data_IF_645373905618
#
_entry.id   IF_645373905618
#
_cell.length_a   1.000
_cell.length_b   1.000
_cell.length_c   1.000
_cell.angle_alpha   90.00
_cell.angle_beta   90.00
_cell.angle_gamma   90.00
#
_symmetry.space_group_name_H-M   'P 1'
#
loop_
_entity.id
_entity.type
_entity.pdbx_description
1 polymer ?
#
# COMPACT_ATOMS: atom_id res chain seq x y z
N UNK A 1 16.19 -0.65 -16.45
CA UNK A 1 14.95 -1.18 -14.96
C UNK A 1 13.69 -0.70 -15.65
N UNK A 2 12.45 -1.56 -15.87
CA UNK A 2 11.34 -1.55 -16.19
C UNK A 2 11.11 -0.02 -15.40
N UNK A 3 10.29 0.93 -16.10
CA UNK A 3 10.19 2.63 -15.56
C UNK A 3 8.65 2.31 -14.74
N UNK A 4 7.99 0.99 -14.64
CA UNK A 4 6.82 1.33 -14.77
C UNK A 4 6.72 0.57 -13.28
N UNK A 5 7.47 0.00 -12.69
CA UNK A 5 7.50 -0.76 -11.13
C UNK A 5 8.31 0.26 -10.30
N UNK A 6 7.17 0.14 -9.24
CA UNK A 6 7.45 1.34 -8.15
C UNK A 6 8.75 0.17 -7.66
N UNK A 7 9.31 0.64 -6.15
CA UNK A 7 10.11 0.44 -5.46
C UNK A 7 9.55 -1.20 -4.93
N UNK A 8 8.58 -0.43 -4.19
CA UNK A 8 7.59 -1.73 -2.74
C UNK A 8 7.76 -3.18 -4.36
N UNK A 9 7.15 -2.67 -5.29
CA UNK A 9 6.79 -3.61 -6.58
C UNK A 9 7.98 -4.85 -7.11
N UNK A 10 9.35 -3.79 -7.12
CA UNK A 10 10.72 -4.65 -7.29
C UNK A 10 11.04 -5.08 -6.68
N UNK A 11 10.96 -5.02 -5.14
CA UNK A 11 11.25 -5.70 -3.67
C UNK A 11 10.21 -6.67 -3.64
N UNK A 12 8.76 -7.23 -4.12
CA UNK A 12 7.93 -7.92 -4.13
C UNK A 12 8.53 -9.26 -5.06
N UNK A 13 8.96 -8.19 -6.16
CA UNK A 13 9.19 -9.15 -7.47
C UNK A 13 10.77 -9.66 -6.72
N UNK A 14 11.66 -9.31 -6.57
CA UNK A 14 12.49 -9.90 -5.94
C UNK A 14 12.09 -11.02 -5.10
N UNK A 15 11.07 -10.91 -3.80
CA UNK A 15 10.83 -11.98 -3.50
C UNK A 15 10.15 -13.45 -3.93
N UNK A 16 9.51 -12.51 -4.57
CA UNK A 16 9.45 -14.10 -5.29
C UNK A 16 10.08 -14.73 -5.93
N UNK A 17 10.67 -14.03 -6.60
CA UNK A 17 12.22 -14.64 -7.60
C UNK A 17 13.17 -15.75 -6.68
N UNK A 18 13.24 -14.89 -5.43
CA UNK A 18 13.75 -15.37 -4.50
C UNK A 18 13.53 -17.28 -3.90
N UNK A 19 12.06 -16.96 -3.64
CA UNK A 19 10.92 -18.07 -2.97
C UNK A 19 11.13 -18.98 -4.57
N UNK A 20 10.87 -18.91 -5.69
CA UNK A 20 11.08 -19.67 -6.97
C UNK A 20 12.61 -20.32 -6.96
N UNK A 21 13.55 -19.46 -6.49
CA UNK A 21 14.61 -20.20 -6.78
C UNK A 21 14.93 -21.32 -5.92
N UNK A 22 14.75 -21.05 -4.71
CA UNK A 22 14.76 -21.71 -3.41
C UNK A 22 13.98 -22.91 -3.48
N UNK A 23 12.58 -23.14 -4.39
CA UNK A 23 12.07 -24.59 -4.47
C UNK A 23 10.67 -23.73 -3.22
N UNK A 24 10.45 -22.74 -2.98
CA UNK A 24 9.19 -22.67 -2.19
C UNK A 24 8.76 -22.31 -2.87
N UNK A 25 7.32 -23.05 -2.35
CA UNK A 25 5.69 -22.03 -2.31
C UNK A 25 5.15 -21.14 -1.31
N UNK A 26 4.50 -20.09 -1.98
CA UNK A 26 3.97 -19.25 -1.00
C UNK A 26 2.47 -20.27 0.53
N UNK A 27 2.89 -20.37 1.41
CA UNK A 27 1.56 -20.87 2.35
C UNK A 27 0.19 -19.97 2.09
N UNK A 28 -0.40 -20.71 2.16
CA UNK A 28 -2.29 -19.99 2.34
C UNK A 28 -1.82 -19.27 3.21
N UNK A 29 -2.55 -18.18 2.85
CA UNK A 29 -3.12 -16.98 3.53
C UNK A 29 -4.11 -15.94 3.44
N UNK A 30 -5.06 -16.02 4.29
CA UNK A 30 -6.52 -15.65 4.65
C UNK A 30 -6.25 -14.45 5.33
N UNK A 31 -5.38 -13.74 5.85
CA UNK A 31 -5.18 -12.51 6.33
C UNK A 31 -5.61 -11.06 5.75
N UNK A 32 -5.31 -9.95 6.14
CA UNK A 32 -5.75 -8.67 5.72
C UNK A 32 -4.27 -8.09 5.12
N UNK A 33 -2.96 -8.97 5.52
CA UNK A 33 -1.55 -8.10 5.27
C UNK A 33 -1.66 -7.61 3.71
N UNK A 34 -1.11 -6.85 3.44
CA UNK A 34 -0.99 -5.93 2.37
C UNK A 34 0.28 -7.07 1.48
N UNK A 35 1.62 -6.95 2.24
CA UNK A 35 2.24 -8.37 1.75
C UNK A 35 2.29 -9.36 2.65
N UNK A 36 2.41 -10.10 1.73
CA UNK A 36 1.98 -11.64 2.30
C UNK A 36 3.15 -12.54 3.41
N UNK A 37 2.98 -12.84 4.61
CA UNK A 37 4.29 -12.76 5.56
C UNK A 37 5.18 -13.60 5.04
N UNK A 38 5.13 -14.54 4.45
CA UNK A 38 6.40 -14.92 3.71
C UNK A 38 7.07 -14.59 2.92
N UNK A 39 6.59 -13.68 2.51
CA UNK A 39 7.55 -12.65 1.67
C UNK A 39 7.99 -11.41 2.18
N UNK A 40 7.31 -10.98 3.85
CA UNK A 40 7.99 -10.56 4.90
C UNK A 40 8.99 -10.75 5.35
N UNK A 41 8.87 -12.31 5.70
CA UNK A 41 10.19 -13.07 6.18
C UNK A 41 11.66 -13.11 5.51
N UNK A 42 11.68 -13.60 3.81
CA UNK A 42 12.45 -13.14 3.13
C UNK A 42 13.57 -11.83 3.54
N UNK A 43 12.99 -10.94 4.33
CA UNK A 43 13.69 -9.79 4.50
C UNK A 43 14.91 -10.38 5.45
N UNK A 44 14.31 -10.96 6.39
CA UNK A 44 14.69 -10.93 7.86
C UNK A 44 16.13 -12.29 7.50
N UNK A 45 15.63 -13.49 6.92
CA UNK A 45 16.20 -14.63 6.71
C UNK A 45 17.67 -14.61 5.90
N UNK A 46 18.61 -15.52 6.19
CA UNK A 46 19.70 -16.11 5.69
C UNK A 46 19.27 -16.95 4.69
N UNK A 47 19.77 -16.96 3.00
CA UNK A 47 19.13 -17.68 1.99
C UNK A 47 20.11 -18.64 1.56
N UNK A 48 19.78 -19.85 0.71
CA UNK A 48 20.62 -21.34 0.24
C UNK A 48 21.55 -20.28 -0.51
N UNK A 49 23.11 -21.38 -0.18
CA UNK A 49 23.87 -21.24 -1.16
C UNK A 49 23.50 -21.46 -2.23
N UNK A 50 24.03 -20.32 -3.15
CA UNK A 50 23.63 -20.11 -4.77
C UNK A 50 22.69 -19.42 -5.02
N UNK A 51 21.68 -19.12 -4.25
CA UNK A 51 20.55 -17.96 -4.25
C UNK A 51 21.00 -16.68 -5.36
N UNK A 52 22.08 -16.01 -4.42
CA UNK A 52 22.38 -14.79 -5.12
C UNK A 52 23.10 -14.84 -6.34
N UNK A 53 23.84 -15.83 -6.72
CA UNK A 53 24.61 -15.97 -7.77
C UNK A 53 23.70 -16.06 -8.89
N UNK A 54 22.43 -16.75 -8.69
CA UNK A 54 21.57 -16.89 -9.56
C UNK A 54 20.36 -15.36 -9.92
N UNK A 55 20.29 -14.92 -9.01
CA UNK A 55 19.96 -13.26 -8.69
C UNK A 55 20.38 -12.64 -9.75
N UNK A 56 21.80 -12.61 -9.59
CA UNK A 56 22.86 -11.67 -9.95
C UNK A 56 23.11 -11.85 -11.60
N UNK A 57 22.84 -13.43 -12.63
CA UNK A 57 22.57 -13.94 -13.54
C UNK A 57 21.52 -13.29 -14.46
N UNK A 58 20.11 -13.71 -13.27
CA UNK A 58 19.13 -13.16 -13.93
C UNK A 58 18.75 -11.37 -14.00
N UNK A 59 18.96 -10.82 -13.51
CA UNK A 59 18.48 -9.57 -12.98
C UNK A 59 19.49 -8.47 -13.20
N UNK A 60 21.48 -9.04 -13.60
CA UNK A 60 22.25 -7.98 -13.54
C UNK A 60 22.49 -7.09 -11.94
N UNK A 61 23.13 -6.45 -12.03
CA UNK A 61 23.33 -5.61 -10.81
C UNK A 61 23.96 -6.48 -9.86
N UNK A 62 24.51 -5.43 -8.51
CA UNK A 62 25.20 -6.11 -7.66
C UNK A 62 24.85 -6.44 -6.35
N UNK A 63 24.72 -7.75 -5.57
CA UNK A 63 24.01 -8.14 -4.43
C UNK A 63 23.87 -7.15 -3.67
N UNK A 64 24.84 -5.98 -3.31
CA UNK A 64 24.46 -5.17 -2.22
C UNK A 64 23.03 -3.98 -2.99
N UNK A 65 22.89 -4.26 -4.29
CA UNK A 65 21.57 -3.61 -5.10
C UNK A 65 20.41 -3.90 -4.47
N UNK A 66 20.48 -5.59 -4.80
CA UNK A 66 19.26 -6.15 -4.55
C UNK A 66 19.41 -6.29 -3.09
N UNK A 67 19.76 -6.49 -2.19
CA UNK A 67 19.79 -6.60 -1.04
C UNK A 67 18.97 -4.96 -0.19
N UNK A 68 19.03 -4.06 -0.67
CA UNK A 68 18.38 -2.58 -0.44
C UNK A 68 17.25 -2.67 -0.78
N UNK A 69 16.35 -3.27 -1.79
CA UNK A 69 15.23 -3.61 -2.61
C UNK A 69 14.72 -4.56 -1.38
N UNK A 70 15.46 -5.71 -0.65
CA UNK A 70 14.54 -6.38 -0.22
C UNK A 70 14.52 -6.03 1.44
N UNK A 71 15.64 -5.05 1.83
CA UNK A 71 15.61 -4.00 2.95
C UNK A 71 14.20 -3.01 3.08
N UNK A 72 13.44 -3.53 2.51
CA UNK A 72 11.68 -2.51 2.01
C UNK A 72 11.41 -2.98 2.36
N UNK A 73 11.25 -4.34 2.52
CA UNK A 73 9.78 -5.31 3.30
C UNK A 73 10.22 -5.33 4.71
N UNK A 74 10.98 -4.56 5.23
CA UNK A 74 11.50 -4.78 6.75
C UNK A 74 10.14 -3.66 7.39
N UNK A 75 9.58 -2.37 6.29
CA UNK A 75 8.91 -1.78 6.99
C UNK A 75 7.76 -2.12 7.24
N UNK A 76 6.72 -1.32 8.12
CA UNK A 76 5.33 -1.30 8.39
C UNK A 76 4.57 -1.34 7.30
N UNK A 77 3.20 -2.31 7.31
CA UNK A 77 2.44 -2.71 6.02
C UNK A 77 2.11 -0.77 5.88
N UNK A 78 2.10 -0.29 6.88
CA UNK A 78 1.32 1.18 6.55
C UNK A 78 2.23 2.04 6.09
N UNK A 79 3.62 1.95 5.92
CA UNK A 79 4.68 2.55 5.85
C UNK A 79 4.85 2.11 4.28
N UNK A 80 4.52 0.97 3.61
CA UNK A 80 5.18 0.11 2.80
C UNK A 80 3.58 0.45 1.44
N UNK A 81 2.36 0.56 2.15
CA UNK A 81 1.14 1.38 1.39
C UNK A 81 1.56 2.68 1.05
N UNK A 82 1.95 3.77 1.92
CA UNK A 82 2.37 4.87 1.64
C UNK A 82 3.40 4.80 0.31
N UNK A 83 4.30 4.30 1.08
CA UNK A 83 5.47 3.83 -0.29
C UNK A 83 5.23 3.98 -1.57
N UNK A 84 4.09 2.49 -2.08
CA UNK A 84 3.55 2.06 -2.98
C UNK A 84 2.53 3.58 -3.99
N UNK A 85 1.80 3.71 -2.96
CA UNK A 85 0.94 4.87 -3.43
C UNK A 85 1.41 6.17 -3.99
N UNK A 86 2.43 6.86 -3.06
CA UNK A 86 3.45 7.91 -3.80
C UNK A 86 4.49 7.50 -4.40
N UNK A 87 4.79 6.38 -4.71
CA UNK A 87 5.51 6.25 -6.09
C UNK A 87 7.19 6.09 -5.44
N UNK A 88 7.35 6.56 -4.11
CA UNK A 88 8.78 6.64 -3.44
C UNK A 88 9.51 5.58 -3.83
N UNK A 89 11.06 6.51 -3.94
CA UNK A 89 12.10 5.45 -5.16
C UNK A 89 12.73 4.58 -3.57
N UNK A 90 13.13 3.70 -4.36
CA UNK A 90 14.64 2.93 -3.14
C UNK A 90 15.16 3.95 -2.09
N UNK A 91 15.67 4.71 -3.36
CA UNK A 91 16.80 5.72 -2.73
C UNK A 91 16.31 6.38 -1.80
N UNK A 92 14.95 7.42 -1.94
CA UNK A 92 14.61 7.60 -0.77
C UNK A 92 14.22 6.97 0.76
N UNK A 93 13.39 5.84 0.51
CA UNK A 93 13.15 4.44 1.58
C UNK A 93 14.50 4.40 2.29
N UNK A 94 16.05 4.37 1.51
CA UNK A 94 16.92 3.15 2.02
C UNK A 94 17.14 3.98 3.77
N UNK A 95 17.11 5.18 3.82
CA UNK A 95 17.66 5.85 5.08
C UNK A 95 16.54 5.40 6.42
N UNK A 96 15.47 4.96 5.52
CA UNK A 96 14.03 4.80 6.50
C UNK A 96 13.83 3.48 6.77
N UNK A 97 14.65 2.54 6.09
CA UNK A 97 15.01 1.19 6.32
C UNK A 97 15.53 0.72 7.44
N UNK A 98 16.75 1.81 7.99
CA UNK A 98 17.80 2.21 8.59
C UNK A 98 17.06 2.22 10.56
N UNK A 99 15.77 3.08 10.48
CA UNK A 99 15.34 3.66 11.65
C UNK A 99 15.04 2.32 12.68
N UNK A 100 15.61 2.42 14.23
CA UNK A 100 14.76 1.50 14.92
C UNK A 100 13.20 1.07 15.01
N UNK A 101 12.49 2.60 14.96
CA UNK A 101 11.05 2.35 15.49
C UNK A 101 10.06 2.44 14.08
N UNK A 102 9.70 1.63 14.55
CA UNK A 102 8.44 1.67 13.34
C UNK A 102 7.43 2.88 13.06
N UNK A 103 7.51 3.76 14.04
CA UNK A 103 6.71 5.14 13.99
C UNK A 103 7.35 6.15 13.65
N UNK A 104 8.39 5.97 14.00
CA UNK A 104 9.68 6.85 13.78
C UNK A 104 9.88 6.57 11.62
N UNK A 105 9.62 5.40 11.16
CA UNK A 105 10.22 5.03 9.82
C UNK A 105 8.10 5.53 8.69
N UNK A 106 7.29 5.15 9.91
CA UNK A 106 5.80 5.82 9.80
C UNK A 106 6.08 7.41 9.17
N UNK A 107 6.27 8.07 10.17
CA UNK A 107 6.25 9.22 9.75
C UNK A 107 7.76 9.91 8.99
N UNK A 108 8.93 9.29 8.79
CA UNK A 108 9.19 9.91 7.69
C UNK A 108 8.94 9.36 6.54
N UNK A 109 8.28 7.95 5.72
CA UNK A 109 7.58 7.92 4.59
C UNK A 109 6.45 8.82 4.62
N UNK A 110 5.51 9.00 5.59
CA UNK A 110 4.59 10.24 5.25
C UNK A 110 5.01 11.53 5.23
N UNK A 111 6.23 12.06 5.35
CA UNK A 111 7.10 13.03 5.37
C UNK A 111 7.58 12.79 4.11
N UNK A 112 8.10 11.76 3.15
CA UNK A 112 8.44 11.58 1.97
C UNK A 112 7.33 12.07 1.12
N UNK A 113 6.32 11.89 1.18
CA UNK A 113 4.68 11.57 0.86
C UNK A 113 4.33 13.14 0.34
N UNK A 114 5.25 13.99 1.40
CA UNK A 114 4.34 15.23 1.05
C UNK A 114 3.35 15.82 2.47
N UNK A 115 2.72 14.33 3.01
CA UNK A 115 1.45 14.71 4.20
C UNK A 115 1.73 15.06 5.51
N UNK A 116 3.22 14.94 5.30
CA UNK A 116 3.25 16.15 7.06
C UNK A 116 4.36 17.24 6.67
N UNK A 117 4.44 18.15 7.48
CA UNK A 117 5.34 19.28 7.48
C UNK A 117 5.84 19.91 8.71
N UNK A 118 7.32 19.52 9.19
CA UNK A 118 7.59 19.84 10.20
C UNK A 118 8.54 19.56 11.02
N UNK A 119 9.57 19.28 12.26
CA UNK A 119 10.56 18.08 12.78
C UNK A 119 9.26 17.12 13.72
N UNK A 120 10.37 16.24 14.12
CA UNK A 120 9.43 15.07 14.92
C UNK A 120 8.76 15.99 16.01
N UNK A 121 7.30 15.48 15.98
CA UNK A 121 6.80 15.99 17.36
C UNK A 121 5.15 16.46 17.08
N UNK A 122 4.51 16.18 17.18
CA UNK A 122 3.09 16.65 17.97
C UNK A 122 2.12 17.62 16.71
N UNK A 123 0.58 16.59 16.15
CA UNK A 123 -0.34 17.30 15.85
C UNK A 123 -1.04 16.04 15.14
N UNK A 124 -1.75 15.51 15.68
CA UNK A 124 -2.73 14.72 14.86
C UNK A 124 -3.73 15.73 14.08
N UNK A 125 -3.69 14.67 12.75
CA UNK A 125 -4.17 15.57 11.77
C UNK A 125 -5.59 16.37 12.02
N UNK A 126 -5.96 17.01 12.10
CA UNK A 126 -7.52 18.16 12.12
C UNK A 126 -8.62 16.96 11.36
N UNK A 127 -9.65 17.32 12.66
CA UNK A 127 -11.01 16.03 11.98
C UNK A 127 -10.96 16.44 10.23
N UNK A 128 -11.09 17.97 9.72
CA UNK A 128 -10.91 17.91 8.29
C UNK A 128 -10.05 17.24 7.36
N UNK A 129 -8.61 17.53 8.28
CA UNK A 129 -7.63 16.79 7.04
C UNK A 129 -7.78 15.06 7.68
N UNK A 130 -8.45 14.55 7.98
CA UNK A 130 -8.76 13.33 8.64
C UNK A 130 -9.80 12.85 7.54
N UNK A 131 -11.00 14.11 7.43
CA UNK A 131 -11.91 13.38 6.58
C UNK A 131 -11.69 13.62 4.97
N UNK A 132 -10.68 14.91 4.70
CA UNK A 132 -10.32 14.83 2.97
C UNK A 132 -9.29 13.78 2.88
N UNK A 133 -8.31 12.78 3.78
CA UNK A 133 -7.88 11.79 3.12
C UNK A 133 -8.65 11.00 2.87
N UNK A 134 -9.93 10.32 3.92
CA UNK A 134 -10.37 9.40 4.12
C UNK A 134 -11.20 9.65 2.41
N UNK A 135 -12.35 10.47 2.19
CA UNK A 135 -12.58 11.20 1.65
C UNK A 135 -11.58 10.79 -0.17
N UNK A 136 -10.44 10.97 -0.41
CA UNK A 136 -9.36 10.70 -1.40
C UNK A 136 -9.39 9.40 -1.48
N UNK A 137 -9.12 8.73 -0.57
CA UNK A 137 -9.00 7.04 -0.23
C UNK A 137 -10.89 6.62 -1.10
N UNK A 138 -11.64 6.96 -0.41
CA UNK A 138 -13.17 6.70 -0.78
C UNK A 138 -12.78 7.10 -2.34
N UNK A 139 -12.26 7.83 -2.64
CA UNK A 139 -12.83 8.47 -4.38
C UNK A 139 -11.81 6.92 -4.77
N UNK A 140 -10.57 7.39 -4.94
CA UNK A 140 -9.57 6.06 -5.46
C UNK A 140 -10.27 4.79 -5.24
N UNK A 141 -10.91 4.28 -4.40
CA UNK A 141 -11.79 3.14 -3.93
C UNK A 141 -12.79 3.12 -4.87
N UNK A 142 -13.45 4.14 -5.47
CA UNK A 142 -14.60 4.47 -6.56
C UNK A 142 -13.68 4.22 -7.67
N UNK A 143 -12.51 4.91 -7.92
CA UNK A 143 -11.83 4.89 -9.55
C UNK A 143 -11.52 3.41 -9.73
N UNK A 144 -11.36 2.65 -8.37
CA UNK A 144 -10.47 1.14 -8.30
C UNK A 144 -11.73 0.38 -8.75
N UNK A 145 -13.22 0.60 -8.28
CA UNK A 145 -14.83 0.29 -8.34
C UNK A 145 -15.16 0.40 -9.80
N UNK A 146 -14.76 1.44 -10.13
CA UNK A 146 -15.44 1.98 -11.86
C UNK A 146 -14.99 0.97 -12.88
N UNK A 147 -14.51 0.33 -12.80
CA UNK A 147 -13.94 -0.64 -13.82
C UNK A 147 -15.37 -1.27 -14.27
N UNK A 148 -16.20 -1.75 -12.82
CA UNK A 148 -17.41 -2.12 -13.42
C UNK A 148 -18.73 -1.02 -13.68
N UNK A 149 -18.90 -1.34 -15.26
CA UNK A 149 -20.16 -0.85 -15.84
C UNK A 149 -21.18 -1.13 -14.88
N UNK A 150 -22.57 -0.51 -14.96
CA UNK A 150 -23.65 -1.61 -14.04
C UNK A 150 -23.76 -2.59 -14.50
N UNK A 151 -23.88 -2.94 -15.66
CA UNK A 151 -23.76 -4.34 -16.04
C UNK A 151 -22.77 -5.45 -15.21
N UNK A 152 -21.50 -5.15 -15.22
CA UNK A 152 -20.60 -6.17 -14.45
C UNK A 152 -20.49 -5.97 -13.28
N UNK A 153 -21.44 -4.94 -12.45
CA UNK A 153 -21.70 -5.02 -10.80
C UNK A 153 -22.99 -5.88 -10.42
N UNK A 154 -23.57 -6.67 -12.01
CA UNK A 154 -25.18 -6.74 -12.22
C UNK A 154 -24.27 -8.96 -12.30
N UNK A 155 -23.24 -8.45 -12.86
CA UNK A 155 -22.92 -9.87 -13.32
C UNK A 155 -21.69 -10.86 -11.39
N UNK A 156 -21.09 -9.27 -10.87
CA UNK A 156 -20.44 -9.46 -9.79
C UNK A 156 -21.63 -10.31 -8.90
N UNK A 157 -22.74 -9.36 -8.81
CA UNK A 157 -23.47 -9.65 -7.97
C UNK A 157 -24.02 -10.82 -7.40
N UNK A 158 -24.09 -11.94 -9.27
CA UNK A 158 -24.88 -12.82 -9.56
C UNK A 158 -23.92 -13.82 -9.19
N UNK A 159 -22.05 -13.62 -9.29
CA UNK A 159 -21.42 -14.49 -8.86
C UNK A 159 -20.92 -14.64 -7.65
N UNK A 160 -21.21 -13.65 -6.68
CA UNK A 160 -20.94 -14.34 -5.62
C UNK A 160 -21.84 -14.24 -4.75
N UNK A 161 -21.42 -15.50 -4.05
CA UNK A 161 -22.28 -16.06 -2.58
C UNK A 161 -23.12 -15.22 -1.78
N UNK A 162 -24.08 -15.47 -1.08
CA UNK A 162 -25.10 -14.96 -0.14
C UNK A 162 -24.04 -13.79 0.52
N UNK A 163 -23.42 -14.24 1.57
CA UNK A 163 -22.60 -13.66 2.42
C UNK A 163 -21.84 -12.31 1.72
N UNK A 164 -20.77 -12.58 0.50
CA UNK A 164 -19.84 -11.81 -0.38
C UNK A 164 -20.50 -10.84 -0.99
N UNK A 165 -21.90 -11.45 -1.25
CA UNK A 165 -23.14 -10.31 -1.84
C UNK A 165 -23.41 -9.27 -0.58
N UNK A 166 -23.66 -9.59 0.69
CA UNK A 166 -24.37 -9.21 1.27
C UNK A 166 -23.14 -7.62 1.74
N UNK A 167 -21.90 -8.17 2.00
CA UNK A 167 -20.80 -7.28 2.08
C UNK A 167 -20.29 -6.00 1.31
N UNK A 168 -20.85 -6.59 -0.18
CA UNK A 168 -20.35 -5.59 -1.26
C UNK A 168 -21.98 -4.36 -1.23
N UNK A 169 -23.03 -5.11 -1.23
CA UNK A 169 -24.04 -4.07 -0.96
C UNK A 169 -23.93 -2.97 0.10
N UNK A 170 -23.64 -3.69 0.88
CA UNK A 170 -23.26 -2.85 2.45
C UNK A 170 -21.66 -2.07 1.85
N UNK A 171 -20.64 -2.27 1.33
CA UNK A 171 -20.08 -1.22 1.27
C UNK A 171 -20.44 -0.01 0.03
N UNK A 172 -21.27 -0.46 -0.92
CA UNK A 172 -21.74 0.66 -1.98
C UNK A 172 -23.11 1.19 -1.21
N UNK A 173 -23.64 1.09 -0.17
CA UNK A 173 -24.56 2.11 0.48
C UNK A 173 -23.70 2.95 1.96
N UNK A 174 -22.98 2.41 2.32
CA UNK A 174 -22.08 3.18 2.83
C UNK A 174 -21.16 4.35 1.86
N UNK A 175 -20.74 4.20 0.58
CA UNK A 175 -20.37 4.66 0.28
C UNK A 175 -21.13 5.82 -1.13
N UNK A 176 -22.66 5.45 -0.83
CA UNK A 176 -23.84 6.24 -1.27
C UNK A 176 -24.22 7.44 -0.71
N UNK A 177 -24.09 6.99 0.79
CA UNK A 177 -24.41 7.48 2.50
C UNK A 177 -23.64 8.50 2.91
N UNK A 178 -21.97 8.31 2.43
CA UNK A 178 -20.91 9.06 2.54
C UNK A 178 -21.41 10.44 1.57
N UNK A 179 -22.02 9.90 -0.06
CA UNK A 179 -21.57 11.17 -0.71
C UNK A 179 -22.83 12.19 -0.54
N UNK A 180 -23.93 11.18 -0.30
CA UNK A 180 -24.99 12.54 0.28
C UNK A 180 -24.86 13.18 1.33
N UNK A 181 -24.40 12.90 2.59
CA UNK A 181 -23.30 13.81 3.42
C UNK A 181 -22.60 14.71 2.74
N UNK A 182 -21.93 15.08 1.90
CA UNK A 182 -21.12 15.40 1.24
C UNK A 182 -21.91 16.87 0.60
N UNK A 183 -22.83 16.25 -0.36
CA UNK A 183 -23.71 17.32 -1.04
C UNK A 183 -24.28 18.29 0.07
N UNK A 184 -25.19 17.73 0.77
CA UNK A 184 -25.66 18.10 2.79
C UNK A 184 -25.10 19.06 3.27
N UNK A 185 -23.38 18.93 3.00
CA UNK A 185 -22.41 19.63 3.54
C UNK A 185 -21.82 21.00 3.18
N UNK A 186 -22.30 21.31 1.55
CA UNK A 186 -22.06 22.03 1.08
C UNK A 186 -23.02 23.69 1.45
N UNK A 187 -23.74 23.53 1.74
CA UNK A 187 -24.90 24.20 1.70
C UNK A 187 -25.04 25.01 3.09
N UNK A 188 -23.84 24.40 4.05
CA UNK A 188 -23.98 25.01 5.76
C UNK A 188 -23.13 26.48 5.83
N UNK A 189 -22.15 26.47 4.53
CA UNK A 189 -21.21 27.53 4.86
C UNK A 189 -21.43 29.03 4.46
N UNK A 190 -22.53 29.61 3.68
CA UNK A 190 -23.09 30.76 3.43
C UNK A 190 -23.87 31.55 4.69
N UNK A 191 -22.85 32.30 5.07
CA UNK A 191 -24.01 33.50 5.71
C UNK A 191 -23.59 34.07 7.46
N UNK A 192 -22.36 34.78 7.55
CA UNK A 192 -22.85 35.74 8.31
C UNK A 192 -21.56 36.39 8.62
N UNK A 193 -21.22 37.14 7.44
CA UNK A 193 -20.33 38.47 8.03
C UNK A 193 -21.39 40.00 7.60
N UNK A 194 -21.58 40.16 8.42
CA UNK A 194 -22.18 41.81 8.72
C UNK A 194 -22.25 42.33 10.38
#
# INVERSE_FOLDING_TARGET
>A
MREDLTAVETAVGLALLILDIEGKELSPYEGEAVIHPDIRELAKRRFKRGTWPQILERLGHSRRYWAAYLNLLTLEDEALELAHQYRLTEGALRPVTRMDAPREQLFAVKRLAGLVSGPLGVGEPSAAKKRRIYLRRAEVMQKSLTWANEDEFEILKKTFSGEKRAQLLSLREKVDALLKALEEGEDGDQGNGS
#
